data_IF_887862943693
#
_entry.id   IF_887862943693
#
_cell.length_a   1.000
_cell.length_b   1.000
_cell.length_c   1.000
_cell.angle_alpha   90.00
_cell.angle_beta   90.00
_cell.angle_gamma   90.00
#
_symmetry.space_group_name_H-M   'P 1'
#
loop_
_entity.id
_entity.type
_entity.pdbx_description
1 polymer ?
#
# COMPACT_ATOMS: atom_id res chain seq x y z
N UNK A 1 -8.59 25.34 34.46
CA UNK A 1 -8.66 26.05 33.27
C UNK A 1 -9.03 25.20 32.11
N UNK A 2 -9.44 25.61 31.45
CA UNK A 2 -10.04 25.37 30.38
C UNK A 2 -9.36 24.86 29.26
N UNK A 3 -9.76 23.19 28.84
CA UNK A 3 -8.75 22.53 28.06
C UNK A 3 -9.16 22.62 27.03
N UNK A 4 -8.16 23.64 25.85
CA UNK A 4 -8.33 23.78 25.11
C UNK A 4 -7.99 22.71 23.63
N UNK A 5 -8.83 22.20 23.17
CA UNK A 5 -9.34 21.14 22.27
C UNK A 5 -9.51 21.67 21.09
N UNK A 6 -8.45 20.92 20.07
CA UNK A 6 -8.82 21.19 18.90
C UNK A 6 -8.57 20.14 18.04
N UNK A 7 -9.58 20.23 17.04
CA UNK A 7 -10.21 19.48 15.96
C UNK A 7 -9.20 18.90 14.62
N UNK A 8 -8.74 18.40 14.36
CA UNK A 8 -8.29 17.53 12.89
C UNK A 8 -9.29 18.35 12.09
N UNK A 9 -8.99 19.43 10.79
CA UNK A 9 -9.80 19.42 9.80
C UNK A 9 -9.89 18.56 8.79
N UNK A 10 -8.96 17.57 8.88
CA UNK A 10 -8.70 16.59 8.22
C UNK A 10 -9.80 14.79 8.15
N UNK A 11 -9.17 14.58 9.39
CA UNK A 11 -10.21 13.66 10.10
C UNK A 11 -11.30 13.43 11.16
N UNK A 12 -11.47 14.73 11.91
CA UNK A 12 -12.43 15.02 12.76
C UNK A 12 -12.26 14.62 14.06
N UNK A 13 -10.74 14.48 14.26
CA UNK A 13 -10.32 13.83 15.65
C UNK A 13 -10.20 14.98 16.67
N UNK A 14 -10.61 14.67 18.08
CA UNK A 14 -9.61 15.32 19.02
C UNK A 14 -8.05 15.62 18.59
N UNK A 15 -7.39 16.43 19.20
CA UNK A 15 -5.89 16.52 18.76
C UNK A 15 -5.48 17.08 20.38
N UNK A 16 -5.55 15.77 21.47
CA UNK A 16 -4.91 16.82 22.69
C UNK A 16 -3.91 17.14 22.96
N UNK A 17 -3.85 17.86 23.92
CA UNK A 17 -3.02 18.48 24.51
C UNK A 17 -1.55 17.87 24.43
N UNK A 18 -1.53 16.84 24.41
CA UNK A 18 0.14 16.23 24.47
C UNK A 18 0.01 15.35 23.35
N UNK A 19 -0.43 15.85 22.46
CA UNK A 19 -0.64 15.03 20.88
C UNK A 19 0.35 16.72 20.25
N UNK A 20 1.09 16.01 19.06
CA UNK A 20 1.27 17.03 18.00
C UNK A 20 0.48 17.61 17.17
N UNK A 21 0.07 18.75 17.26
CA UNK A 21 -0.74 19.85 16.10
C UNK A 21 -0.19 20.69 15.52
N UNK A 22 -0.45 20.12 13.86
CA UNK A 22 0.35 20.87 12.85
C UNK A 22 -0.48 21.92 12.17
N UNK A 23 -0.34 23.23 12.69
CA UNK A 23 -1.41 24.07 11.75
C UNK A 23 -1.08 24.73 10.88
N UNK A 24 -1.53 25.23 9.89
CA UNK A 24 -1.38 25.87 8.84
C UNK A 24 -1.45 27.31 8.79
N UNK A 25 -0.43 28.25 8.96
CA UNK A 25 -0.27 29.63 8.69
C UNK A 25 -0.88 30.24 7.97
N UNK A 26 -0.91 29.97 6.73
CA UNK A 26 -1.63 30.18 5.11
C UNK A 26 -2.93 30.41 4.89
N UNK A 27 -3.52 29.34 5.69
CA UNK A 27 -5.31 29.05 5.82
C UNK A 27 -5.88 30.49 6.41
N UNK A 28 -7.06 30.66 5.95
CA UNK A 28 -7.73 32.23 6.55
C UNK A 28 -7.37 31.95 8.29
N UNK A 29 -6.98 33.45 8.66
CA UNK A 29 -6.66 33.33 10.18
C UNK A 29 -7.96 32.92 11.21
N UNK A 30 -8.92 33.29 10.43
CA UNK A 30 -10.50 33.25 11.47
C UNK A 30 -10.51 31.46 11.37
N UNK A 31 -10.75 30.60 10.23
CA UNK A 31 -10.86 29.45 10.39
C UNK A 31 -9.60 29.08 10.83
N UNK A 32 -8.14 29.21 11.03
CA UNK A 32 -7.08 27.83 11.07
C UNK A 32 -7.28 26.72 10.26
N UNK A 33 -6.56 26.01 9.78
CA UNK A 33 -6.54 24.53 9.59
C UNK A 33 -5.42 23.82 10.73
N UNK A 34 -6.05 23.45 11.43
CA UNK A 34 -5.11 22.04 11.87
C UNK A 34 -5.36 20.37 11.99
N UNK A 35 -3.63 20.23 11.88
CA UNK A 35 -4.08 18.72 11.71
C UNK A 35 -3.23 17.67 12.76
N UNK A 36 -4.01 16.57 12.61
CA UNK A 36 -3.28 15.54 13.71
C UNK A 36 -1.79 15.46 13.08
N UNK A 37 -0.54 14.54 13.48
CA UNK A 37 0.51 14.18 13.48
C UNK A 37 -0.24 13.10 12.18
N UNK A 38 -0.63 12.50 12.32
CA UNK A 38 -0.83 11.26 11.35
C UNK A 38 -1.31 11.56 9.53
N UNK A 39 -2.35 12.88 10.18
CA UNK A 39 -3.55 13.02 8.96
C UNK A 39 -1.90 14.02 8.34
N UNK A 40 -1.12 14.63 8.83
CA UNK A 40 0.13 15.49 8.26
C UNK A 40 1.12 14.64 7.79
N UNK A 41 1.55 13.63 8.37
CA UNK A 41 2.79 12.70 7.93
C UNK A 41 2.26 12.28 6.21
N UNK A 42 0.90 11.71 6.29
CA UNK A 42 0.28 10.86 5.38
C UNK A 42 0.17 12.60 4.07
N UNK A 43 0.49 13.93 4.53
CA UNK A 43 0.12 14.56 3.17
C UNK A 43 -1.07 14.95 2.92
N UNK A 44 -2.22 14.50 3.64
CA UNK A 44 -3.77 15.00 3.40
C UNK A 44 -3.59 16.34 3.65
N UNK A 45 -4.42 16.64 3.00
CA UNK A 45 -5.21 18.35 2.85
C UNK A 45 -6.92 18.46 2.42
N UNK A 46 -7.20 19.38 2.67
CA UNK A 46 -8.70 19.54 2.71
C UNK A 46 -8.96 21.44 2.55
N UNK A 47 -9.75 21.31 1.56
CA UNK A 47 -10.33 23.20 1.16
C UNK A 47 -9.25 23.44 0.54
N UNK A 48 -8.85 24.71 1.15
CA UNK A 48 -8.05 25.85 0.22
C UNK A 48 -6.23 25.50 0.65
N UNK A 49 -6.37 24.46 1.69
CA UNK A 49 -5.23 24.02 2.49
C UNK A 49 -4.31 23.35 1.10
N UNK A 50 -2.82 23.55 0.93
CA UNK A 50 -2.17 22.97 0.14
C UNK A 50 -0.63 23.01 1.19
N UNK A 51 -0.66 21.75 0.86
CA UNK A 51 0.72 21.26 1.64
C UNK A 51 2.29 21.76 1.23
N UNK A 52 2.17 22.78 0.42
CA UNK A 52 2.98 23.91 0.15
C UNK A 52 3.08 25.19 1.00
N UNK A 53 1.67 24.90 2.04
CA UNK A 53 1.10 26.24 2.77
C UNK A 53 2.87 25.82 4.29
N UNK A 54 3.19 27.28 4.52
CA UNK A 54 4.19 26.94 5.69
C UNK A 54 3.03 26.40 7.10
N UNK A 55 3.42 25.25 7.62
CA UNK A 55 2.54 24.77 8.77
C UNK A 55 3.98 25.04 9.78
N UNK A 56 3.27 24.68 11.33
CA UNK A 56 3.79 25.05 12.07
C UNK A 56 3.46 23.67 13.08
N UNK A 57 4.37 22.78 13.98
CA UNK A 57 4.24 21.86 14.88
C UNK A 57 4.32 22.72 16.30
N UNK A 58 2.77 22.39 17.00
CA UNK A 58 2.57 22.54 18.19
C UNK A 58 2.92 21.27 19.20
N UNK A 59 3.59 21.35 20.16
CA UNK A 59 3.89 20.34 21.25
C UNK A 59 3.47 20.35 22.68
N UNK A 60 2.47 19.59 23.78
CA UNK A 60 2.55 20.01 25.05
C UNK A 60 3.26 20.73 25.37
N UNK A 61 3.23 21.73 26.19
CA UNK A 61 4.21 22.74 26.75
C UNK A 61 4.31 24.11 26.16
N UNK A 62 3.39 24.33 24.98
CA UNK A 62 3.81 25.19 24.21
C UNK A 62 5.12 25.72 23.22
N UNK A 63 6.04 24.43 23.20
CA UNK A 63 7.20 24.08 21.96
C UNK A 63 6.31 24.79 20.69
N UNK A 64 7.03 25.15 19.90
CA UNK A 64 6.55 25.07 18.33
C UNK A 64 8.12 24.98 17.61
N UNK A 65 8.04 24.32 16.64
CA UNK A 65 9.16 24.52 15.49
C UNK A 65 8.24 24.57 14.04
N UNK A 66 9.16 24.49 13.18
CA UNK A 66 8.71 24.89 11.46
C UNK A 66 8.20 23.24 11.32
N UNK A 67 7.24 22.85 10.45
CA UNK A 67 7.08 22.01 10.19
C UNK A 67 7.23 21.45 8.86
N UNK A 68 8.31 20.48 8.53
CA UNK A 68 8.89 20.32 7.26
C UNK A 68 7.79 20.15 6.55
N UNK A 69 8.06 20.86 4.95
CA UNK A 69 7.17 20.71 3.50
C UNK A 69 7.90 19.09 3.34
N UNK A 70 6.35 18.71 3.37
CA UNK A 70 6.48 16.97 3.23
C UNK A 70 6.60 16.77 1.04
N UNK A 71 7.03 15.94 1.00
CA UNK A 71 7.20 15.51 -0.18
C UNK A 71 5.68 14.76 -0.91
N UNK A 72 4.89 16.09 -1.18
CA UNK A 72 3.32 15.57 -1.25
C UNK A 72 2.83 14.61 -1.88
N UNK A 73 1.71 14.11 -1.60
CA UNK A 73 0.30 14.39 -1.42
C UNK A 73 -0.77 13.57 -1.37
N UNK A 74 -1.49 13.39 -0.81
CA UNK A 74 -2.88 12.75 -0.84
C UNK A 74 -3.99 14.09 -0.93
N UNK A 75 -4.32 14.81 -1.18
CA UNK A 75 -5.87 15.27 -1.30
C UNK A 75 -6.92 13.97 -1.31
N UNK A 76 -7.93 14.31 -0.31
CA UNK A 76 -9.06 13.78 -0.27
C UNK A 76 -10.33 14.59 -1.22
N UNK A 77 -10.02 14.66 -2.39
CA UNK A 77 -10.82 16.00 -2.88
C UNK A 77 -12.32 16.15 -2.12
N UNK A 78 -13.27 16.84 -2.21
CA UNK A 78 -14.35 16.61 -1.44
C UNK A 78 -15.34 16.26 -2.58
N UNK A 79 -15.24 15.86 -3.89
CA UNK A 79 -15.93 14.80 -4.33
C UNK A 79 -15.85 13.16 -4.01
N UNK A 80 -14.64 12.76 -3.48
CA UNK A 80 -14.53 11.72 -2.87
C UNK A 80 -14.88 11.83 -1.50
N UNK A 81 -15.48 12.30 -0.69
CA UNK A 81 -16.36 12.32 0.04
C UNK A 81 -17.70 12.18 -0.29
N UNK A 82 -17.69 10.69 -0.72
CA UNK A 82 -18.72 9.74 -1.39
C UNK A 82 -20.37 10.32 -0.84
N UNK A 83 -21.28 11.13 -1.47
CA UNK A 83 -22.81 11.17 -1.66
C UNK A 83 -23.32 9.63 -1.67
N UNK A 84 -23.09 8.80 -2.11
CA UNK A 84 -23.22 7.29 -2.82
C UNK A 84 -23.57 6.65 -1.07
N UNK A 85 -24.45 6.16 -0.58
CA UNK A 85 -24.56 5.59 0.39
C UNK A 85 -23.47 4.44 0.28
N UNK A 86 -22.52 4.09 1.88
CA UNK A 86 -21.55 2.78 2.11
C UNK A 86 -22.59 1.20 1.26
N UNK A 87 -23.89 1.89 1.59
CA UNK A 87 -24.85 0.28 1.18
C UNK A 87 -24.75 0.38 -0.49
N UNK A 88 -25.10 0.92 -1.16
CA UNK A 88 -24.63 1.66 -2.87
C UNK A 88 -23.26 0.77 -3.58
N UNK A 89 -22.04 1.81 -2.31
CA UNK A 89 -20.71 1.00 -2.86
C UNK A 89 -20.52 -0.75 -2.24
N UNK A 90 -21.01 -1.11 -1.55
CA UNK A 90 -21.00 -2.49 -1.05
C UNK A 90 -21.56 -3.14 -1.89
N UNK A 91 -22.86 -2.78 -2.53
CA UNK A 91 -23.79 -3.42 -3.87
C UNK A 91 -22.79 -3.91 -4.99
N UNK A 92 -22.42 -2.39 -4.85
CA UNK A 92 -21.15 -2.39 -6.67
C UNK A 92 -20.11 -3.17 -6.09
N UNK A 93 -19.29 -3.24 -5.10
CA UNK A 93 -17.79 -3.94 -5.21
C UNK A 93 -18.17 -5.23 -4.42
N UNK A 94 -19.26 -5.67 -3.42
CA UNK A 94 -19.19 -7.21 -2.99
C UNK A 94 -18.00 -7.38 -2.18
N UNK A 95 -17.78 -8.41 -1.63
CA UNK A 95 -17.15 -8.91 -0.98
C UNK A 95 -15.64 -9.24 -2.04
N UNK A 96 -14.46 -8.23 -1.84
CA UNK A 96 -13.29 -8.69 -2.73
C UNK A 96 -12.47 -10.44 -2.41
N UNK A 97 -12.78 -11.04 -1.71
CA UNK A 97 -12.36 -12.23 -1.50
C UNK A 97 -13.78 -12.87 -1.48
N UNK A 98 -13.62 -14.47 -1.99
CA UNK A 98 -14.72 -15.49 -1.67
C UNK A 98 -14.14 -15.98 -0.44
N UNK A 99 -15.20 -17.26 0.15
CA UNK A 99 -14.73 -17.63 1.67
C UNK A 99 -13.82 -18.40 1.64
N UNK A 100 -13.47 -19.41 0.59
CA UNK A 100 -12.20 -20.08 0.58
C UNK A 100 -11.04 -19.47 -0.41
N UNK A 101 -10.95 -17.66 0.31
CA UNK A 101 -9.52 -17.04 -0.12
C UNK A 101 -9.33 -16.32 -1.65
N UNK A 102 -10.17 -17.42 -2.82
CA UNK A 102 -10.11 -17.11 -3.70
C UNK A 102 -10.67 -15.64 -4.36
N UNK A 103 -9.54 -14.35 -5.13
CA UNK A 103 -9.96 -13.46 -6.14
C UNK A 103 -11.01 -13.39 -6.40
N UNK A 104 -12.63 -13.09 -6.08
CA UNK A 104 -13.56 -12.66 -6.65
C UNK A 104 -12.79 -11.96 -7.88
N UNK A 105 -14.64 -11.64 -8.79
CA UNK A 105 -14.47 -10.97 -10.18
C UNK A 105 -13.98 -9.47 -9.74
N UNK A 106 -14.27 -9.15 -8.55
CA UNK A 106 -14.05 -7.23 -8.42
C UNK A 106 -12.90 -7.61 -8.21
N UNK A 107 -12.38 -8.32 -7.73
CA UNK A 107 -10.68 -7.89 -7.08
C UNK A 107 -10.08 -8.23 -8.00
N UNK A 108 -10.57 -8.83 -9.39
CA UNK A 108 -9.58 -9.24 -10.59
C UNK A 108 -9.65 -7.93 -11.26
N UNK A 109 -10.87 -7.47 -11.63
CA UNK A 109 -11.09 -6.18 -12.42
C UNK A 109 -10.09 -4.95 -11.88
N UNK A 110 -9.93 -4.67 -10.30
CA UNK A 110 -8.96 -3.74 -9.60
C UNK A 110 -7.52 -4.17 -10.06
N UNK A 111 -7.44 -5.25 -9.40
CA UNK A 111 -5.63 -6.10 -9.96
C UNK A 111 -5.67 -5.57 -11.31
N UNK A 112 -6.27 -5.82 -12.41
CA UNK A 112 -6.26 -5.51 -13.84
C UNK A 112 -5.89 -4.55 -13.97
N UNK A 113 -6.65 -3.73 -13.34
CA UNK A 113 -7.06 -2.04 -13.89
C UNK A 113 -5.50 -1.58 -13.01
N UNK A 114 -4.63 -1.52 -11.88
CA UNK A 114 -3.68 -0.97 -11.62
C UNK A 114 -2.51 -1.98 -12.31
N UNK A 115 -2.44 -3.17 -12.90
CA UNK A 115 -1.63 -3.57 -13.68
C UNK A 115 -1.87 -3.10 -15.41
N UNK A 116 -2.53 -2.83 -15.68
CA UNK A 116 -2.89 -2.37 -16.72
C UNK A 116 -2.23 -1.26 -17.23
N UNK A 117 -2.81 -0.05 -16.16
CA UNK A 117 -1.84 0.85 -15.78
C UNK A 117 -0.32 0.86 -15.82
N UNK A 118 -0.41 0.22 -15.00
CA UNK A 118 1.61 0.25 -14.74
C UNK A 118 2.18 -0.52 -15.59
N UNK A 119 1.45 -1.49 -16.50
CA UNK A 119 2.06 -1.91 -17.94
C UNK A 119 2.31 -1.24 -19.33
N UNK A 120 1.69 -0.27 -19.17
CA UNK A 120 1.34 0.82 -19.82
C UNK A 120 2.08 1.94 -19.94
N UNK A 121 2.65 1.99 -18.43
CA UNK A 121 3.01 3.71 -18.03
C UNK A 121 4.63 3.25 -17.97
N UNK A 122 5.16 2.40 -18.19
CA UNK A 122 6.76 2.03 -17.77
C UNK A 122 7.31 1.09 -19.18
N UNK A 123 7.83 1.40 -20.19
CA UNK A 123 8.65 0.25 -20.91
C UNK A 123 9.48 -0.75 -20.50
N UNK A 124 9.30 -2.23 -20.99
CA UNK A 124 8.62 -2.35 -22.64
C UNK A 124 7.06 -2.17 -22.12
N UNK A 125 6.33 -1.22 -22.79
CA UNK A 125 4.58 -1.08 -23.07
C UNK A 125 4.01 -2.37 -23.12
N UNK A 126 3.15 -2.89 -22.17
CA UNK A 126 2.30 -3.78 -22.70
C UNK A 126 2.90 -4.93 -22.85
N UNK A 127 3.70 -5.97 -22.05
CA UNK A 127 4.41 -6.49 -22.06
C UNK A 127 3.68 -7.78 -21.47
N UNK A 128 2.48 -7.96 -21.07
CA UNK A 128 1.69 -8.59 -20.12
C UNK A 128 2.44 -9.65 -18.69
N UNK A 129 3.58 -8.89 -18.42
CA UNK A 129 4.46 -8.95 -17.27
C UNK A 129 5.11 -7.55 -16.60
N UNK A 130 4.83 -7.91 -15.14
CA UNK A 130 5.43 -6.78 -14.20
C UNK A 130 7.11 -6.88 -13.99
N UNK A 131 7.75 -6.10 -15.03
CA UNK A 131 9.20 -5.79 -14.78
C UNK A 131 9.18 -5.00 -13.47
N UNK A 132 10.42 -5.22 -12.83
CA UNK A 132 10.43 -4.51 -11.26
C UNK A 132 10.24 -2.65 -11.46
N UNK A 133 10.42 -2.41 -12.28
CA UNK A 133 10.52 -0.66 -12.23
C UNK A 133 8.45 -0.92 -12.23
N UNK A 134 7.80 -1.49 -12.85
CA UNK A 134 6.18 -2.09 -13.65
C UNK A 134 5.43 -1.98 -11.97
N UNK A 135 6.22 -3.27 -11.62
CA UNK A 135 5.48 -3.51 -9.94
C UNK A 135 5.64 -2.82 -8.84
N UNK A 136 7.09 -1.84 -9.01
CA UNK A 136 7.48 -1.07 -8.03
C UNK A 136 6.03 0.29 -8.22
N UNK A 137 5.89 0.63 -9.63
CA UNK A 137 4.94 1.47 -9.91
C UNK A 137 2.99 0.65 -9.37
N UNK A 138 2.87 -0.31 -9.51
CA UNK A 138 1.61 -1.10 -8.66
C UNK A 138 2.06 -0.96 -6.92
N UNK A 139 3.03 -0.90 -6.34
CA UNK A 139 3.27 -0.73 -4.99
C UNK A 139 3.18 0.96 -4.73
N UNK A 140 3.29 1.82 -5.30
CA UNK A 140 3.64 3.34 -5.31
C UNK A 140 1.60 3.33 -5.17
N UNK A 141 1.72 3.21 -6.63
CA UNK A 141 0.04 3.19 -6.25
C UNK A 141 -0.98 2.85 -5.51
N UNK A 142 -0.49 1.82 -4.74
CA UNK A 142 -0.65 1.25 -3.37
C UNK A 142 -0.55 1.81 -2.17
N UNK A 143 0.00 2.93 -2.20
CA UNK A 143 0.59 3.39 -1.22
C UNK A 143 1.36 2.99 -0.36
N UNK A 144 2.15 2.04 -1.14
CA UNK A 144 4.02 1.65 -0.49
C UNK A 144 4.89 2.44 0.13
N UNK A 145 5.30 3.06 1.21
CA UNK A 145 6.26 3.79 1.41
C UNK A 145 7.19 3.63 0.65
N UNK A 146 7.91 4.86 0.18
CA UNK A 146 9.20 4.72 -1.27
C UNK A 146 10.35 4.66 -0.32
N UNK A 147 10.37 3.62 0.70
CA UNK A 147 11.86 3.15 1.10
C UNK A 147 12.36 1.92 0.66
N UNK A 148 13.46 3.04 0.22
CA UNK A 148 14.96 1.62 0.42
C UNK A 148 14.10 0.27 -0.92
N UNK A 149 13.84 0.44 -2.20
CA UNK A 149 13.63 -0.76 -2.80
C UNK A 149 14.82 -1.47 -3.07
N UNK A 150 14.15 -2.78 -2.31
CA UNK A 150 15.47 -3.79 -2.37
C UNK A 150 14.97 -4.35 -4.14
N UNK A 151 13.74 -4.44 -4.83
CA UNK A 151 13.61 -4.88 -5.57
C UNK A 151 14.12 -4.42 -6.69
N UNK A 152 14.28 -3.05 -6.81
CA UNK A 152 15.64 -2.18 -7.44
C UNK A 152 16.74 -2.39 -7.64
N UNK A 153 17.18 -2.40 -5.93
CA UNK A 153 18.66 -2.62 -5.29
C UNK A 153 19.28 -3.69 -5.53
N UNK A 154 18.35 -4.91 -5.14
CA UNK A 154 19.25 -6.20 -5.37
C UNK A 154 19.48 -7.07 -6.67
N UNK A 155 19.74 -6.28 -7.52
CA UNK A 155 19.93 -6.86 -8.55
C UNK A 155 19.22 -8.40 -9.17
N UNK A 156 20.10 -9.08 -9.91
CA UNK A 156 19.85 -10.59 -9.69
C UNK A 156 19.61 -11.43 -8.26
N UNK A 157 20.12 -10.91 -7.15
CA UNK A 157 19.79 -11.80 -5.85
C UNK A 157 17.93 -12.18 -5.96
N UNK A 158 17.71 -10.94 -6.07
CA UNK A 158 16.10 -11.16 -5.66
C UNK A 158 15.16 -11.83 -6.95
N UNK A 159 16.04 -11.69 -7.83
CA UNK A 159 15.55 -12.58 -8.88
C UNK A 159 15.07 -14.25 -8.69
N UNK A 160 16.35 -14.72 -8.14
CA UNK A 160 16.23 -15.77 -7.57
C UNK A 160 15.52 -16.41 -6.35
N UNK A 161 15.11 -15.57 -5.26
CA UNK A 161 14.31 -15.20 -4.22
C UNK A 161 13.49 -15.03 -4.88
N UNK A 162 12.57 -14.25 -5.81
CA UNK A 162 11.43 -13.73 -5.89
C UNK A 162 10.63 -14.81 -6.84
N UNK A 163 11.49 -15.98 -7.78
CA UNK A 163 10.97 -16.60 -8.50
C UNK A 163 10.51 -17.68 -7.63
N UNK A 164 11.71 -18.24 -6.45
CA UNK A 164 11.43 -19.45 -5.42
C UNK A 164 10.42 -18.97 -5.06
N UNK A 165 9.81 -17.81 -4.10
CA UNK A 165 8.57 -17.23 -3.34
C UNK A 165 7.40 -17.14 -4.59
N UNK A 166 7.48 -16.78 -5.73
CA UNK A 166 6.22 -17.45 -6.81
C UNK A 166 5.73 -18.86 -6.98
N UNK A 167 7.02 -19.27 -6.95
CA UNK A 167 6.58 -21.09 -6.89
C UNK A 167 6.18 -21.10 -5.89
N UNK A 168 6.76 -20.99 -4.98
CA UNK A 168 6.02 -22.03 -3.28
C UNK A 168 4.47 -20.92 -2.83
N UNK A 169 4.22 -20.11 -3.90
CA UNK A 169 2.80 -19.36 -3.60
C UNK A 169 2.09 -19.80 -4.84
N UNK A 170 2.49 -20.60 -5.45
CA UNK A 170 2.04 -20.87 -6.57
C UNK A 170 1.66 -19.46 -7.63
N UNK A 171 2.34 -18.38 -7.49
CA UNK A 171 1.73 -17.47 -8.51
C UNK A 171 2.16 -17.70 -9.95
N UNK A 172 1.36 -17.63 -10.74
CA UNK A 172 1.75 -17.15 -11.95
C UNK A 172 2.42 -15.54 -12.77
N UNK A 173 3.68 -16.49 -13.06
CA UNK A 173 4.95 -15.70 -13.62
C UNK A 173 5.70 -15.77 -14.94
N UNK A 174 6.51 -15.07 -15.70
CA UNK A 174 6.74 -15.35 -16.92
C UNK A 174 8.44 -15.07 -16.42
N UNK A 175 9.54 -15.69 -17.75
CA UNK A 175 10.78 -15.31 -17.27
C UNK A 175 11.40 -14.40 -18.54
N UNK A 176 11.82 -13.32 -17.80
CA UNK A 176 12.81 -12.67 -18.44
C UNK A 176 14.17 -13.15 -18.59
N UNK A 177 14.32 -13.59 -19.90
CA UNK A 177 15.41 -14.54 -20.60
C UNK A 177 16.59 -13.49 -21.03
N UNK A 178 16.25 -11.90 -20.55
CA UNK A 178 17.27 -11.00 -21.38
C UNK A 178 18.28 -11.17 -19.77
N UNK A 179 17.66 -11.09 -19.34
CA UNK A 179 18.32 -11.44 -17.59
C UNK A 179 19.42 -12.63 -17.32
N UNK A 180 19.88 -12.68 -16.23
CA UNK A 180 20.81 -13.63 -16.32
C UNK A 180 21.44 -14.06 -14.96
N UNK A 181 20.49 -14.48 -13.73
CA UNK A 181 19.11 -15.65 -14.08
C UNK A 181 18.24 -14.90 -14.38
N UNK A 182 17.33 -15.65 -15.27
CA UNK A 182 15.89 -15.36 -16.32
C UNK A 182 15.54 -14.69 -14.57
N UNK A 183 14.96 -13.40 -14.96
CA UNK A 183 13.89 -12.70 -13.70
C UNK A 183 12.41 -13.47 -13.82
N UNK A 184 11.88 -13.11 -13.20
CA UNK A 184 10.53 -13.73 -12.82
C UNK A 184 9.65 -12.37 -12.96
N UNK A 185 8.76 -12.50 -13.73
CA UNK A 185 7.99 -11.30 -13.85
C UNK A 185 6.66 -11.70 -13.64
N UNK A 186 5.50 -10.89 -12.87
CA UNK A 186 4.78 -11.21 -12.53
C UNK A 186 3.42 -11.12 -13.94
N UNK A 187 2.79 -12.17 -14.13
CA UNK A 187 1.64 -11.85 -14.50
C UNK A 187 0.56 -11.48 -14.52
N UNK A 188 -0.44 -10.49 -15.01
CA UNK A 188 -1.85 -10.04 -14.90
C UNK A 188 -2.21 -10.85 -13.30
N UNK A 189 -2.32 -12.44 -13.77
CA UNK A 189 -2.91 -13.07 -13.27
C UNK A 189 -2.06 -13.83 -11.78
N UNK A 190 -0.52 -13.58 -11.66
CA UNK A 190 0.30 -13.76 -10.44
C UNK A 190 -0.10 -12.52 -9.88
N UNK A 191 -0.27 -11.05 -10.24
CA UNK A 191 -0.37 -10.07 -9.49
C UNK A 191 -1.68 -9.88 -8.80
N UNK A 192 -2.86 -10.82 -9.05
CA UNK A 192 -3.98 -11.17 -9.06
C UNK A 192 -3.71 -11.23 -7.47
N UNK A 193 -2.95 -12.93 -8.06
CA UNK A 193 -2.90 -13.43 -6.30
C UNK A 193 -2.10 -12.83 -5.09
N UNK A 194 -1.35 -12.04 -6.10
CA UNK A 194 -0.15 -11.55 -4.95
C UNK A 194 -1.42 -10.37 -3.74
N UNK A 195 -2.21 -9.79 -4.73
CA UNK A 195 -2.98 -8.71 -4.24
C UNK A 195 -4.27 -9.67 -3.18
N UNK A 196 -4.67 -10.90 -3.66
CA UNK A 196 -4.99 -11.59 -2.67
C UNK A 196 -4.99 -12.22 -1.56
N UNK A 197 -3.44 -12.53 -1.78
CA UNK A 197 -2.80 -12.92 -0.62
C UNK A 197 -2.33 -12.00 0.39
N UNK A 198 -2.55 -10.55 -0.23
CA UNK A 198 -2.34 -9.46 0.69
C UNK A 198 -3.70 -8.99 1.54
N UNK A 199 -4.88 -9.09 1.14
CA UNK A 199 -6.14 -8.97 1.29
C UNK A 199 -6.58 -10.03 2.74
N UNK A 200 -5.61 -11.77 2.03
CA UNK A 200 -5.77 -12.62 3.15
C UNK A 200 -5.47 -12.04 4.47
N UNK A 201 -3.83 -12.10 4.34
CA UNK A 201 -2.97 -11.77 5.27
C UNK A 201 -2.96 -10.51 6.12
N UNK A 202 -3.38 -8.97 5.22
CA UNK A 202 -3.64 -8.18 5.97
C UNK A 202 -4.98 -6.80 6.00
N UNK A 203 -5.98 -7.64 5.96
CA UNK A 203 -7.53 -6.60 5.34
C UNK A 203 -7.17 -5.44 5.35
N UNK A 204 -6.91 -4.72 6.58
CA UNK A 204 -6.90 -3.30 7.19
C UNK A 204 -5.95 -2.68 6.37
N UNK A 205 -4.59 -3.04 6.19
CA UNK A 205 -3.68 -2.69 5.14
C UNK A 205 -4.44 -2.38 3.93
N UNK A 206 -5.15 -3.61 3.49
CA UNK A 206 -5.15 -3.89 2.17
C UNK A 206 -6.46 -2.87 2.09
N UNK A 207 -6.97 -2.75 2.35
CA UNK A 207 -8.34 -1.93 2.84
C UNK A 207 -7.95 -0.03 2.47
N UNK A 208 -6.87 -0.06 3.01
CA UNK A 208 -5.90 1.48 3.11
C UNK A 208 -4.96 1.25 1.62
N UNK A 209 -4.71 0.04 1.24
CA UNK A 209 -4.25 0.70 -0.21
C UNK A 209 -4.85 0.22 -1.32
N UNK A 210 -5.96 -0.28 -0.88
CA UNK A 210 -6.69 0.01 -2.69
C UNK A 210 -7.50 1.11 -2.94
N UNK A 211 -8.04 1.80 -1.23
CA UNK A 211 -8.54 3.05 -1.24
C UNK A 211 -7.41 4.30 -1.42
N UNK A 212 -6.10 4.19 -1.50
CA UNK A 212 -5.23 5.00 -1.85
C UNK A 212 -4.80 5.18 -3.13
N UNK A 213 -5.05 3.87 -3.70
CA UNK A 213 -4.83 3.68 -5.32
C UNK A 213 -5.90 4.02 -6.05
N UNK A 214 -6.81 3.91 -5.60
CA UNK A 214 -8.30 4.37 -6.46
C UNK A 214 -8.29 6.27 -6.61
N UNK A 215 -8.42 6.58 -5.40
CA UNK A 215 -7.96 8.11 -4.94
C UNK A 215 -6.91 8.62 -5.89
N UNK A 216 -5.70 8.28 -5.67
CA UNK A 216 -4.57 8.39 -6.80
C UNK A 216 -5.10 8.52 -7.88
N UNK A 217 -5.43 7.35 -8.59
CA UNK A 217 -5.27 7.23 -9.80
C UNK A 217 -6.78 8.10 -10.81
N UNK A 218 -7.94 8.43 -9.74
CA UNK A 218 -8.80 9.31 -9.78
C UNK A 218 -8.42 10.83 -9.82
N UNK A 219 -7.68 10.93 -8.92
CA UNK A 219 -7.35 12.50 -9.01
C UNK A 219 -7.04 13.10 -10.35
N UNK A 220 -7.63 13.87 -10.39
CA UNK A 220 -7.56 14.71 -11.67
C UNK A 220 -6.23 15.47 -11.73
N UNK A 221 -5.96 15.95 -10.43
CA UNK A 221 -4.18 17.01 -10.21
C UNK A 221 -3.10 16.69 -10.35
N UNK A 222 -2.99 14.33 -9.79
CA UNK A 222 -1.73 14.26 -10.73
C UNK A 222 -1.38 14.12 -11.95
N UNK A 223 -0.78 15.21 -12.59
CA UNK A 223 -0.13 15.65 -13.84
C UNK A 223 -1.06 15.16 -14.96
N UNK A 224 -0.63 15.81 -16.03
CA UNK A 224 -1.00 15.81 -17.62
C UNK A 224 -1.34 14.47 -18.34
N UNK A 225 -0.92 13.25 -17.39
CA UNK A 225 -0.64 12.12 -17.66
C UNK A 225 -1.84 10.97 -16.69
N UNK A 226 -2.25 11.17 -16.25
CA UNK A 226 -3.08 10.30 -15.39
C UNK A 226 -4.48 10.60 -15.25
N UNK A 227 -4.48 8.99 -16.27
CA UNK A 227 -5.90 8.98 -16.63
C UNK A 227 -6.48 7.77 -15.59
N UNK A 228 -8.02 8.61 -15.28
CA UNK A 228 -8.81 7.61 -14.29
C UNK A 228 -8.47 6.36 -14.17
N UNK A 229 -8.35 5.57 -13.14
CA UNK A 229 -8.28 4.12 -12.94
C UNK A 229 -9.92 3.83 -13.77
N UNK A 230 -9.65 2.39 -15.00
CA UNK A 230 -10.45 2.19 -15.75
C UNK A 230 -10.93 0.63 -15.51
N UNK A 231 -12.02 0.34 -15.25
CA UNK A 231 -12.41 -0.56 -15.19
C UNK A 231 -11.85 -1.93 -16.56
N UNK A 232 -11.43 -2.66 -16.46
CA UNK A 232 -10.96 -3.12 -18.30
C UNK A 232 -12.57 -4.31 -18.23
N UNK A 233 -13.69 -4.06 -17.61
CA UNK A 233 -14.94 -4.68 -17.94
C UNK A 233 -16.06 -3.48 -18.83
N UNK A 234 -15.91 -2.16 -18.32
CA UNK A 234 -16.44 -1.47 -19.15
C UNK A 234 -15.68 -0.37 -19.58
N UNK A 235 -14.47 -0.17 -19.75
CA UNK A 235 -13.30 1.15 -19.94
C UNK A 235 -13.89 2.06 -19.72
N UNK A 236 -14.70 2.71 -18.76
CA UNK A 236 -15.05 3.49 -17.43
C UNK A 236 -14.40 3.06 -16.16
N UNK A 237 -14.40 4.75 -15.75
CA UNK A 237 -13.66 4.82 -14.53
C UNK A 237 -14.70 3.58 -13.37
N UNK A 238 -14.17 3.30 -12.72
CA UNK A 238 -14.97 2.65 -11.48
C UNK A 238 -15.93 3.65 -10.97
N UNK A 239 -17.28 2.99 -10.96
CA UNK A 239 -18.45 3.68 -10.24
C UNK A 239 -18.57 4.52 -9.11
N UNK A 240 -17.57 4.19 -8.31
CA UNK A 240 -17.69 4.39 -6.23
C UNK A 240 -15.95 4.34 -6.54
N UNK A 241 -15.54 5.47 -6.26
CA UNK A 241 -14.12 6.15 -5.81
C UNK A 241 -13.53 5.84 -4.21
N UNK A 242 -14.48 4.72 -3.59
CA UNK A 242 -14.36 4.02 -2.52
C UNK A 242 -14.36 2.36 -2.52
N UNK A 243 -13.35 1.90 -1.96
CA UNK A 243 -14.18 0.38 -1.86
C UNK A 243 -14.63 0.27 -0.20
N UNK A 244 -15.49 0.19 0.19
CA UNK A 244 -16.37 0.21 1.70
C UNK A 244 -15.42 -1.08 2.10
N UNK A 245 -15.42 -0.93 3.94
CA UNK A 245 -14.07 -1.77 4.64
C UNK A 245 -15.26 -3.13 4.64
N UNK A 246 -16.66 -3.19 4.53
CA UNK A 246 -17.63 -4.48 4.59
C UNK A 246 -16.94 -5.10 3.23
N UNK A 247 -16.21 -5.20 2.09
CA UNK A 247 -15.96 -5.92 0.74
C UNK A 247 -14.78 -6.76 1.46
N UNK A 248 -14.00 -6.01 2.63
CA UNK A 248 -12.55 -7.09 3.11
C UNK A 248 -12.83 -8.04 4.43
N UNK A 249 -12.66 -8.86 4.06
CA UNK A 249 -12.34 -9.96 5.39
C UNK A 249 -12.55 -9.03 6.94
N UNK A 250 -13.13 -9.52 7.88
CA UNK A 250 -12.78 -8.94 9.48
C UNK A 250 -11.82 -9.29 10.05
N UNK A 251 -11.02 -10.42 9.37
CA UNK A 251 -9.65 -11.14 10.45
C UNK A 251 -8.69 -11.69 9.06
N UNK A 252 -7.27 -11.58 9.50
CA UNK A 252 -6.53 -12.22 8.62
C UNK A 252 -6.99 -13.74 8.72
N UNK A 253 -6.66 -14.46 7.26
CA UNK A 253 -6.56 -15.45 7.45
C UNK A 253 -4.97 -16.61 8.17
N UNK A 254 -5.60 -17.13 9.03
CA UNK A 254 -4.39 -18.05 10.18
C UNK A 254 -4.00 -18.94 8.41
N UNK A 255 -4.28 -19.35 8.56
CA UNK A 255 -3.55 -20.40 7.44
C UNK A 255 -2.78 -19.94 6.32
N UNK A 256 -2.89 -18.70 5.90
CA UNK A 256 -2.21 -18.27 5.17
C UNK A 256 -1.13 -17.19 5.80
N UNK A 257 -1.46 -16.69 6.47
CA UNK A 257 -0.47 -16.15 7.52
C UNK A 257 0.50 -17.28 7.69
N UNK A 258 0.43 -18.50 8.36
CA UNK A 258 0.82 -19.64 8.89
C UNK A 258 1.75 -20.15 7.54
N UNK A 259 1.39 -20.35 6.47
CA UNK A 259 2.14 -20.75 5.25
C UNK A 259 2.75 -19.56 4.91
N UNK A 260 2.66 -18.10 5.25
CA UNK A 260 3.45 -17.52 4.42
C UNK A 260 4.96 -17.29 5.60
N UNK A 261 4.78 -17.46 7.33
CA UNK A 261 5.83 -17.85 8.23
C UNK A 261 6.75 -19.31 7.15
N UNK A 262 6.00 -20.44 7.11
CA UNK A 262 6.89 -21.64 6.27
C UNK A 262 7.23 -20.96 5.24
N UNK A 263 6.99 -20.49 4.27
CA UNK A 263 7.63 -20.02 2.95
C UNK A 263 9.29 -19.27 3.28
N UNK A 264 8.92 -18.20 4.59
CA UNK A 264 9.51 -17.46 4.66
C UNK A 264 10.94 -18.24 5.35
N UNK A 265 10.56 -19.16 6.15
CA UNK A 265 11.41 -20.28 6.62
C UNK A 265 12.33 -21.07 5.62
N UNK A 266 11.45 -21.49 4.98
CA UNK A 266 11.91 -22.20 3.62
C UNK A 266 13.36 -21.47 2.80
N UNK A 267 12.98 -20.38 2.72
CA UNK A 267 13.58 -18.93 1.94
C UNK A 267 14.78 -19.03 2.74
N UNK A 268 14.54 -18.74 3.97
CA UNK A 268 16.33 -18.64 4.84
C UNK A 268 16.88 -19.82 4.77
N UNK A 269 16.06 -21.00 4.81
CA UNK A 269 16.81 -22.53 5.30
C UNK A 269 17.73 -22.50 3.77
N UNK A 270 16.67 -22.02 2.33
CA UNK A 270 17.50 -22.39 1.63
C UNK A 270 19.22 -21.48 0.91
N UNK A 271 18.62 -20.19 1.28
CA UNK A 271 19.98 -19.23 1.72
C UNK A 271 20.80 -19.94 2.22
N UNK A 272 20.80 -19.86 3.24
CA UNK A 272 21.59 -20.56 4.02
C UNK A 272 22.41 -21.50 3.49
N UNK A 273 21.98 -22.60 2.92
CA UNK A 273 22.22 -24.06 1.97
C UNK A 273 22.97 -23.40 0.98
N UNK A 274 22.92 -22.12 0.83
CA UNK A 274 23.49 -21.99 -0.58
C UNK A 274 22.79 -22.77 -2.07
N UNK A 275 21.79 -23.04 -1.74
CA UNK A 275 20.37 -23.51 -3.10
C UNK A 275 20.64 -22.48 -3.75
N UNK A 276 19.71 -20.95 -3.56
CA UNK A 276 19.71 -20.10 -4.63
C UNK A 276 21.27 -19.40 -4.46
N UNK A 277 20.97 -19.15 -5.84
CA UNK A 277 22.48 -18.13 -6.43
C UNK A 277 22.22 -16.77 -6.07
N UNK A 278 23.00 -16.67 -5.08
CA UNK A 278 23.41 -15.00 -4.46
C UNK A 278 24.22 -14.49 -4.60
N UNK A 279 25.54 -14.73 -5.80
CA UNK A 279 26.25 -13.92 -6.54
C UNK A 279 26.92 -14.62 -7.46
N UNK A 280 27.23 -14.25 -8.42
CA UNK A 280 27.79 -13.93 -9.94
C UNK A 280 29.09 -15.21 -10.05
N UNK A 281 30.19 -15.43 -8.69
CA UNK A 281 30.89 -16.51 -8.76
C UNK A 281 29.78 -17.62 -8.40
N UNK A 282 29.16 -17.80 -7.52
CA UNK A 282 28.28 -19.55 -7.52
C UNK A 282 27.39 -19.43 -8.95
N UNK A 283 26.39 -18.49 -9.24
CA UNK A 283 26.42 -18.54 -10.72
C UNK A 283 27.42 -18.83 -11.76
N UNK A 284 28.13 -18.62 -11.90
CA UNK A 284 29.01 -18.57 -12.91
C UNK A 284 29.85 -20.35 -12.74
N UNK A 285 30.00 -20.34 -11.44
CA UNK A 285 30.01 -22.34 -10.79
C UNK A 285 29.19 -23.06 -11.49
N UNK A 286 27.95 -22.99 -11.35
CA UNK A 286 26.70 -23.77 -11.63
C UNK A 286 26.96 -23.07 -13.48
N UNK A 287 26.85 -21.95 -13.80
CA UNK A 287 26.79 -21.91 -14.92
C UNK A 287 28.12 -21.53 -16.18
N UNK A 288 29.15 -22.72 -16.04
CA UNK A 288 30.48 -22.33 -16.61
C UNK A 288 30.42 -21.45 -18.04
N UNK A 289 29.65 -21.95 -19.19
CA UNK A 289 29.68 -22.00 -20.39
C UNK A 289 28.80 -20.33 -20.67
N UNK A 290 28.13 -20.02 -19.27
CA UNK A 290 27.50 -18.89 -19.81
C UNK A 290 27.86 -17.80 -19.03
N UNK A 291 27.78 -16.51 -20.10
CA UNK A 291 28.49 -15.22 -19.82
C UNK A 291 27.32 -14.64 -18.73
N UNK A 292 28.35 -14.14 -18.15
CA UNK A 292 27.47 -12.97 -16.72
C UNK A 292 26.89 -11.53 -16.98
N UNK A 293 25.72 -11.95 -17.67
CA UNK A 293 25.47 -9.99 -18.27
C UNK A 293 26.14 -8.88 -17.05
N UNK A 294 26.80 -7.56 -17.83
CA UNK A 294 28.11 -6.93 -17.04
C UNK A 294 26.95 -6.37 -16.20
N UNK A 295 26.11 -6.38 -15.40
CA UNK A 295 25.63 -5.19 -14.51
C UNK A 295 25.67 -6.11 -13.08
N UNK A 296 26.03 -6.45 -12.48
CA UNK A 296 26.11 -7.34 -10.92
C UNK A 296 26.89 -6.58 -9.71
N UNK A 297 26.17 -6.32 -8.98
CA UNK A 297 26.65 -6.01 -7.60
C UNK A 297 26.30 -7.72 -7.21
N UNK A 298 27.59 -7.84 -6.22
CA UNK A 298 27.53 -9.51 -5.77
C UNK A 298 27.14 -8.97 -4.18
N UNK A 299 26.15 -9.93 -3.76
CA UNK A 299 25.93 -10.14 -2.26
C UNK A 299 26.38 -11.24 -1.68
N UNK A 300 26.68 -11.07 -0.58
CA UNK A 300 27.37 -12.41 0.41
C UNK A 300 25.64 -12.75 0.86
N UNK A 301 26.10 -14.20 1.53
CA UNK A 301 24.86 -14.93 1.87
C UNK A 301 24.36 -14.33 3.42
N UNK A 302 25.26 -13.42 4.38
CA UNK A 302 24.86 -12.53 5.30
C UNK A 302 24.29 -11.76 4.58
N UNK A 303 24.36 -10.96 3.66
CA UNK A 303 24.20 -9.61 3.32
C UNK A 303 22.30 -10.21 2.21
N UNK A 304 22.44 -11.39 2.19
CA UNK A 304 20.97 -11.48 1.43
C UNK A 304 19.92 -12.40 2.83
N UNK A 305 20.57 -13.01 4.24
CA UNK A 305 20.38 -12.70 5.31
C UNK A 305 19.77 -11.53 5.77
N UNK A 306 20.35 -11.04 6.26
CA UNK A 306 20.07 -9.60 6.75
C UNK A 306 19.23 -8.86 5.94
N UNK A 307 18.97 -8.71 4.45
CA UNK A 307 18.11 -8.62 3.18
C UNK A 307 16.80 -8.99 3.37
N UNK A 308 16.70 -10.71 3.77
CA UNK A 308 15.07 -11.56 4.30
C UNK A 308 15.24 -10.68 5.91
N UNK A 309 15.44 -10.76 6.67
CA UNK A 309 14.91 -10.48 7.95
C UNK A 309 14.75 -8.77 8.24
N UNK A 310 15.21 -7.83 7.24
CA UNK A 310 14.67 -6.61 6.95
C UNK A 310 13.11 -6.62 6.06
N UNK A 311 13.00 -7.78 5.02
CA UNK A 311 11.67 -7.36 4.76
C UNK A 311 10.47 -8.18 5.08
N UNK A 312 11.10 -9.10 6.20
CA UNK A 312 10.22 -9.69 7.19
C UNK A 312 9.69 -8.67 8.45
N UNK A 313 10.91 -7.90 8.94
CA UNK A 313 10.43 -7.12 9.69
C UNK A 313 9.26 -5.77 9.19
N UNK A 314 9.92 -5.32 7.99
CA UNK A 314 9.47 -4.42 7.08
C UNK A 314 7.94 -5.33 7.04
N UNK A 315 7.55 -6.24 6.64
CA UNK A 315 6.21 -6.64 6.66
C UNK A 315 5.70 -6.77 8.41
N UNK A 316 6.21 -6.69 8.43
CA UNK A 316 5.99 -7.11 10.23
C UNK A 316 5.39 -5.44 11.12
N UNK A 317 6.70 -4.85 10.68
CA UNK A 317 6.38 -3.12 11.04
C UNK A 317 5.14 -2.48 10.27
N UNK A 318 4.63 -3.00 8.63
CA UNK A 318 3.73 -2.42 8.04
C UNK A 318 2.39 -3.02 8.77
N UNK A 319 2.45 -4.66 8.53
CA UNK A 319 0.99 -5.06 9.53
C UNK A 319 0.84 -4.39 10.85
N UNK A 320 2.54 -4.33 11.55
CA UNK A 320 1.99 -3.30 13.22
C UNK A 320 1.21 -1.68 13.05
N UNK A 321 1.90 -1.31 12.37
CA UNK A 321 0.97 0.41 11.72
C UNK A 321 -0.15 0.05 11.21
N UNK A 322 -0.67 -0.36 10.00
CA UNK A 322 -1.58 -0.77 10.15
C UNK A 322 -2.78 -1.56 10.84
N UNK A 323 -2.21 -2.45 11.78
CA UNK A 323 -3.67 -3.05 12.80
C UNK A 323 -3.47 -1.78 13.62
N UNK A 324 -2.49 -1.01 14.50
CA UNK A 324 -2.44 -0.14 14.63
C UNK A 324 -3.69 1.16 14.67
N UNK A 325 -4.11 1.50 12.84
CA UNK A 325 -4.45 2.62 12.56
C UNK A 325 -5.82 1.66 12.33
N UNK A 326 -5.95 0.36 12.29
CA UNK A 326 -7.71 -0.30 12.09
C UNK A 326 -8.17 -0.79 13.90
N UNK A 327 -6.99 -0.84 14.56
CA UNK A 327 -7.89 -0.84 15.67
C UNK A 327 -7.95 0.95 16.24
N UNK A 328 -7.60 1.65 15.91
CA UNK A 328 -8.19 2.94 16.01
C UNK A 328 -9.60 3.46 15.16
N UNK A 329 -9.40 3.03 14.00
CA UNK A 329 -10.70 2.54 13.41
C UNK A 329 -11.83 1.93 13.84
N UNK A 330 -11.46 1.03 14.37
CA UNK A 330 -12.39 0.40 14.93
C UNK A 330 -13.31 0.89 16.22
N UNK A 331 -12.41 1.16 17.09
CA UNK A 331 -12.82 1.72 18.29
C UNK A 331 -13.53 3.07 18.06
N UNK A 332 -12.73 3.61 16.77
CA UNK A 332 -13.82 4.85 16.57
C UNK A 332 -15.49 4.51 15.84
N UNK A 333 -15.54 3.35 14.90
CA UNK A 333 -16.80 2.93 14.70
C UNK A 333 -17.80 2.79 15.88
N UNK A 334 -17.49 1.85 16.94
CA UNK A 334 -17.80 1.54 17.92
C UNK A 334 -18.24 2.96 18.67
N UNK A 335 -17.80 3.67 19.03
CA UNK A 335 -17.84 4.78 19.32
C UNK A 335 -18.97 6.08 18.86
N UNK A 336 -18.96 5.83 17.34
CA UNK A 336 -20.32 6.52 16.79
C UNK A 336 -21.82 5.45 16.97
N UNK A 337 -21.62 4.23 16.28
CA UNK A 337 -22.39 3.36 17.05
C UNK A 337 -22.87 3.72 18.29
N UNK A 338 -22.14 3.69 19.68
CA UNK A 338 -22.79 4.18 20.88
C UNK A 338 -23.41 5.53 20.51
N UNK A 339 -22.75 6.45 20.26
CA UNK A 339 -23.57 7.86 20.15
C UNK A 339 -24.86 7.76 19.49
N UNK A 340 -24.99 6.82 17.92
CA UNK A 340 -26.22 6.96 17.37
C UNK A 340 -27.50 6.27 18.02
N UNK A 341 -26.91 5.22 19.21
CA UNK A 341 -28.00 5.01 19.62
C UNK A 341 -28.32 5.37 21.13
N UNK A 342 -27.61 6.49 21.78
CA UNK A 342 -27.89 7.40 22.85
C UNK A 342 -28.83 8.41 21.91
N UNK A 343 -28.59 9.36 21.00
CA UNK A 343 -29.19 10.01 20.28
C UNK A 343 -30.92 9.31 19.99
N UNK A 344 -30.87 7.76 19.50
CA UNK A 344 -32.02 7.84 19.39
C UNK A 344 -33.20 7.33 20.63
N UNK A 345 -32.42 7.23 21.62
CA UNK A 345 -33.35 6.96 22.91
C UNK A 345 -33.57 8.32 23.98
N UNK A 346 -32.83 9.46 23.56
CA UNK A 346 -33.10 10.87 23.95
C UNK A 346 -34.27 11.33 22.79
N UNK A 347 -35.02 10.62 22.26
CA UNK A 347 -36.10 10.90 21.13
C UNK A 347 -37.23 9.66 21.29
N UNK A 348 -37.26 9.52 22.27
CA UNK A 348 -38.71 8.16 22.70
C UNK A 348 -38.57 8.93 24.44
#
# INVERSE_FOLDING_TARGET
>A
MAVNRWTCDLCSELINDQEPRIRCLECAPEAGFDSCAKCYVQGYTAGDHKVTHRQEIFRARGYKCAAPVLPGRLETPPHLMCTTSEYAAHQYFGSLVTPDWQPTQMLQRIASAIFNYADASIEPKHAGALHPEKFYLCMDILGGAPLDNMHKRAGRLASNILTRTYELWGQDFTLDNSTSPATALLTRNGFTTELALTVAMDPDACYTHLNQAIAWLSSSEASSTNAPLLDPATNLPFRHQHVPRACFPVSCNTAVKARSEQINKILVDEIAQGKLILNQQAWQQKHPSQQAAASTEAMTPQQALDMQAKMTALQNDFTLKSNMIAMVGRARMQAIENANIWSTVRYR
#
